data_IF_911938081991
#
_entry.id   IF_911938081991
#
_cell.length_a   1.000
_cell.length_b   1.000
_cell.length_c   1.000
_cell.angle_alpha   90.00
_cell.angle_beta   90.00
_cell.angle_gamma   90.00
#
_symmetry.space_group_name_H-M   'P 1'
#
loop_
_entity.id
_entity.type
_entity.pdbx_description
1 polymer ?
#
# COMPACT_ATOMS: atom_id res chain seq x y z
N UNK A 1 12.92 31.14 -3.54
CA UNK A 1 13.34 30.98 -2.25
C UNK A 1 11.90 31.76 -1.12
N UNK A 2 11.94 32.97 -1.82
CA UNK A 2 10.70 34.00 -0.93
C UNK A 2 8.98 32.66 -0.63
N UNK A 3 8.72 32.17 -1.96
CA UNK A 3 7.50 31.72 -2.23
C UNK A 3 7.78 30.31 -1.98
N UNK A 4 9.02 29.69 -1.00
CA UNK A 4 8.72 28.29 -0.20
C UNK A 4 8.78 28.94 1.00
N UNK A 5 9.49 30.13 1.52
CA UNK A 5 9.45 30.21 2.95
C UNK A 5 7.93 30.87 3.12
N UNK A 6 7.29 30.74 2.46
CA UNK A 6 5.57 31.68 2.15
C UNK A 6 4.70 30.69 2.58
N UNK A 7 5.33 29.31 1.53
CA UNK A 7 4.89 28.00 1.97
C UNK A 7 4.90 27.24 3.16
N UNK A 8 6.37 27.25 3.17
CA UNK A 8 6.51 26.11 5.04
C UNK A 8 6.19 27.40 6.05
N UNK A 9 5.90 28.96 5.84
CA UNK A 9 5.15 29.90 6.95
C UNK A 9 3.39 29.07 7.17
N UNK A 10 2.60 29.13 6.34
CA UNK A 10 1.57 28.46 6.12
C UNK A 10 0.99 27.51 6.60
N UNK A 11 2.28 26.36 5.82
CA UNK A 11 2.17 25.21 6.33
C UNK A 11 2.26 24.85 8.13
N UNK A 12 3.28 25.11 8.34
CA UNK A 12 3.66 25.74 10.24
C UNK A 12 2.27 26.04 10.66
N UNK A 13 1.61 26.60 10.04
CA UNK A 13 0.42 27.33 10.65
C UNK A 13 -0.92 26.45 10.22
N UNK A 14 -0.75 25.66 9.78
CA UNK A 14 -2.19 24.89 9.21
C UNK A 14 -2.73 25.40 8.23
N UNK A 15 -2.62 26.38 7.90
CA UNK A 15 -3.04 27.03 6.13
C UNK A 15 -2.86 26.46 5.47
N UNK A 16 -3.37 25.28 4.70
CA UNK A 16 -3.11 24.03 3.98
C UNK A 16 -3.34 24.45 2.65
N UNK A 17 -4.54 25.29 2.30
CA UNK A 17 -4.48 25.50 1.24
C UNK A 17 -3.90 26.75 0.89
N UNK A 18 -3.37 27.77 1.42
CA UNK A 18 -2.26 28.90 1.08
C UNK A 18 -0.99 28.35 0.88
N UNK A 19 -0.28 27.28 1.78
CA UNK A 19 0.34 26.80 1.49
C UNK A 19 0.71 26.07 0.12
N UNK A 20 -0.26 25.28 -0.38
CA UNK A 20 -0.06 24.79 -1.40
C UNK A 20 -0.28 25.86 -2.50
N UNK A 21 -1.43 26.67 -2.37
CA UNK A 21 -1.29 27.87 -3.66
C UNK A 21 0.31 28.62 -3.35
N UNK A 22 1.31 28.60 -2.62
CA UNK A 22 2.36 29.24 -2.62
C UNK A 22 3.66 28.45 -2.87
N UNK A 23 3.12 26.97 -2.51
CA UNK A 23 4.42 26.23 -3.21
C UNK A 23 4.12 25.90 -4.89
N UNK A 24 2.49 25.98 -5.76
CA UNK A 24 2.76 25.47 -6.56
C UNK A 24 3.21 26.99 -7.38
N UNK A 25 2.63 28.18 -7.17
CA UNK A 25 3.42 29.62 -7.32
C UNK A 25 5.02 29.58 -7.71
N UNK A 26 6.14 28.54 -6.93
CA UNK A 26 7.11 28.79 -7.35
C UNK A 26 7.86 27.96 -8.87
N UNK A 27 6.61 27.34 -9.42
CA UNK A 27 6.73 27.09 -10.45
C UNK A 27 7.77 27.81 -11.10
N UNK A 28 7.01 29.02 -11.84
CA UNK A 28 7.41 29.90 -13.05
C UNK A 28 8.52 31.00 -12.76
N UNK A 29 8.80 30.46 -11.23
CA UNK A 29 10.23 30.66 -10.96
C UNK A 29 11.48 29.76 -10.77
N UNK A 30 11.08 28.37 -11.39
CA UNK A 30 11.78 26.98 -11.23
C UNK A 30 12.99 27.22 -12.61
N UNK A 31 13.98 27.57 -12.52
CA UNK A 31 15.22 27.20 -13.20
C UNK A 31 16.18 26.30 -13.61
N UNK A 32 15.78 25.13 -12.71
CA UNK A 32 16.09 23.85 -12.51
C UNK A 32 15.73 22.68 -12.90
N UNK A 33 16.02 21.05 -13.52
CA UNK A 33 14.63 20.35 -12.75
C UNK A 33 14.65 20.43 -11.31
N UNK A 34 15.38 20.18 -10.49
CA UNK A 34 16.13 19.70 -9.40
C UNK A 34 14.59 21.12 -8.36
N UNK A 35 14.75 22.24 -9.05
CA UNK A 35 13.39 23.49 -8.19
C UNK A 35 12.03 22.73 -8.71
N UNK A 36 12.11 21.78 -9.97
CA UNK A 36 10.65 21.62 -10.21
C UNK A 36 10.24 19.87 -9.18
N UNK A 37 11.48 19.19 -8.96
CA UNK A 37 11.09 18.19 -7.88
C UNK A 37 10.90 18.26 -7.04
N UNK A 38 11.26 19.33 -6.07
CA UNK A 38 11.34 19.72 -4.57
C UNK A 38 9.78 20.32 -4.75
N UNK A 39 9.34 21.15 -5.34
CA UNK A 39 7.96 21.78 -5.62
C UNK A 39 6.94 20.78 -5.92
N UNK A 40 7.18 20.15 -6.56
CA UNK A 40 6.22 18.76 -6.93
C UNK A 40 6.24 17.91 -5.00
N UNK A 41 7.44 17.75 -4.57
CA UNK A 41 7.62 16.97 -3.50
C UNK A 41 6.69 17.49 -2.01
N UNK A 42 6.91 19.25 -2.32
CA UNK A 42 6.21 20.18 -1.49
C UNK A 42 4.54 19.95 -1.77
N UNK A 43 4.39 19.52 -3.17
CA UNK A 43 2.74 20.17 -3.68
C UNK A 43 1.72 19.13 -2.96
N UNK A 44 3.07 17.67 -3.37
CA UNK A 44 2.46 16.30 -2.65
C UNK A 44 2.49 15.95 -1.22
N UNK A 45 3.25 16.69 -0.54
CA UNK A 45 2.99 16.77 0.96
C UNK A 45 1.87 17.01 1.69
N UNK A 46 1.45 18.64 1.00
CA UNK A 46 0.34 19.09 1.42
C UNK A 46 -0.97 18.93 0.48
N UNK A 47 -0.98 18.01 -0.34
CA UNK A 47 -1.83 17.07 -1.29
C UNK A 47 -2.51 15.87 -0.71
N UNK A 48 -1.76 15.34 0.24
CA UNK A 48 -1.60 14.14 1.33
C UNK A 48 -2.67 14.74 2.54
N UNK A 49 -2.28 15.86 3.52
CA UNK A 49 -2.83 16.19 3.99
C UNK A 49 -4.17 17.02 4.07
N UNK A 50 -4.42 17.43 2.66
CA UNK A 50 -5.75 17.85 2.03
C UNK A 50 -6.43 16.80 2.08
N UNK A 51 -6.08 15.30 1.48
CA UNK A 51 -7.08 14.21 1.00
C UNK A 51 -7.53 14.69 0.03
N UNK A 52 -6.15 15.16 -0.86
CA UNK A 52 -6.71 15.17 -2.21
C UNK A 52 -5.98 14.51 -3.20
N UNK A 53 -6.18 13.15 -3.28
CA UNK A 53 -4.56 12.12 -3.91
C UNK A 53 -4.98 12.26 -5.32
N UNK A 54 -6.16 12.71 -5.94
CA UNK A 54 -6.28 13.38 -7.34
C UNK A 54 -5.08 14.42 -7.64
N UNK A 55 -4.36 15.46 -7.28
CA UNK A 55 -3.30 15.90 -7.14
C UNK A 55 -2.11 15.70 -7.12
N UNK A 56 -2.27 14.26 -6.22
CA UNK A 56 -0.45 13.58 -5.56
C UNK A 56 -0.45 12.94 -7.25
N UNK A 57 -0.99 12.30 -7.81
CA UNK A 57 -1.14 11.22 -8.91
C UNK A 57 -0.81 12.16 -9.95
N UNK A 58 -1.50 13.10 -9.78
CA UNK A 58 -0.56 14.30 -11.29
C UNK A 58 0.89 15.45 -10.63
N UNK A 59 1.05 15.17 -9.61
CA UNK A 59 2.37 15.71 -9.32
C UNK A 59 3.38 14.84 -9.21
N UNK A 60 3.18 13.95 -8.78
CA UNK A 60 3.99 12.64 -9.03
C UNK A 60 4.20 12.08 -10.60
N UNK A 61 3.53 12.16 -11.63
CA UNK A 61 3.51 11.90 -13.19
C UNK A 61 3.85 13.20 -13.57
N UNK A 62 4.20 14.91 -13.20
CA UNK A 62 4.69 15.83 -13.48
C UNK A 62 6.07 15.74 -12.56
N UNK A 63 6.80 14.93 -11.81
CA UNK A 63 8.06 14.70 -11.15
C UNK A 63 8.63 13.83 -11.95
N UNK A 64 7.95 12.60 -12.68
CA UNK A 64 8.49 11.12 -12.96
C UNK A 64 8.98 11.93 -14.59
N UNK A 65 8.17 12.78 -15.28
CA UNK A 65 8.62 13.20 -16.89
C UNK A 65 9.66 14.41 -16.54
N UNK A 66 10.40 14.72 -15.26
CA UNK A 66 11.11 15.59 -15.75
C UNK A 66 12.73 14.88 -16.37
N UNK A 67 13.35 15.88 -17.19
CA UNK A 67 14.13 15.16 -18.26
C UNK A 67 15.71 14.70 -17.54
N UNK A 68 15.90 15.05 -16.59
CA UNK A 68 17.05 14.71 -15.65
C UNK A 68 16.78 13.44 -14.78
N UNK A 69 18.33 12.75 -14.38
CA UNK A 69 18.22 11.56 -13.92
C UNK A 69 17.82 11.88 -12.52
N UNK A 70 16.68 11.28 -11.78
CA UNK A 70 16.01 11.85 -10.86
C UNK A 70 16.71 10.58 -9.44
N UNK A 71 17.26 11.16 -8.07
CA UNK A 71 17.94 10.27 -7.48
C UNK A 71 17.21 9.47 -6.74
N UNK A 72 18.17 8.22 -6.42
CA UNK A 72 17.18 7.16 -6.08
C UNK A 72 16.34 7.44 -4.70
N UNK A 73 16.68 8.16 -3.46
CA UNK A 73 16.03 8.06 -2.59
C UNK A 73 14.31 9.42 -3.26
N UNK A 74 14.57 10.37 -4.13
CA UNK A 74 13.41 10.92 -4.97
C UNK A 74 12.53 10.04 -5.33
N UNK A 75 12.92 8.83 -6.18
CA UNK A 75 12.31 7.65 -6.94
C UNK A 75 11.62 7.48 -5.78
N UNK A 76 12.07 6.80 -4.87
CA UNK A 76 11.71 6.05 -3.71
C UNK A 76 10.50 6.96 -3.25
N UNK A 77 10.58 8.20 -2.60
CA UNK A 77 9.48 8.72 -2.32
C UNK A 77 8.17 9.43 -3.19
N UNK A 78 8.89 9.24 -4.24
CA UNK A 78 8.14 9.46 -5.41
C UNK A 78 6.82 8.20 -5.47
N UNK A 79 7.19 7.22 -5.50
CA UNK A 79 7.00 5.18 -5.72
C UNK A 79 6.04 5.36 -4.39
N UNK A 80 6.55 5.48 -3.40
CA UNK A 80 5.47 5.66 -2.01
C UNK A 80 4.10 6.57 -2.02
N UNK A 81 4.30 8.01 -2.40
CA UNK A 81 3.13 8.66 -2.76
C UNK A 81 1.73 8.14 -4.01
N UNK A 82 2.94 8.03 -5.25
CA UNK A 82 1.72 6.91 -6.20
C UNK A 82 0.76 5.69 -5.18
N UNK A 83 2.21 4.87 -4.52
CA UNK A 83 1.51 4.03 -3.91
C UNK A 83 0.23 4.05 -3.05
N UNK A 84 0.20 5.40 -2.21
CA UNK A 84 -0.98 5.67 -0.99
C UNK A 84 -2.13 5.82 -2.00
N UNK A 85 -1.98 6.85 -3.50
CA UNK A 85 -2.59 7.80 -3.91
C UNK A 85 -3.13 6.43 -4.21
N UNK A 86 -2.67 5.37 -5.01
CA UNK A 86 -3.55 4.09 -5.49
C UNK A 86 -4.52 3.34 -4.70
N UNK A 87 -3.98 3.64 -3.49
CA UNK A 87 -4.41 2.22 -2.15
C UNK A 87 -5.94 3.35 -1.98
N UNK A 88 -5.79 4.61 -1.61
CA UNK A 88 -6.93 5.34 -1.41
C UNK A 88 -8.34 5.47 -2.74
N UNK A 89 -7.17 4.95 -3.92
CA UNK A 89 -8.12 5.37 -4.71
C UNK A 89 -8.69 3.57 -4.78
N UNK A 90 -8.49 2.39 -4.38
CA UNK A 90 -9.39 1.19 -3.71
C UNK A 90 -8.37 0.51 -4.90
N UNK A 91 -7.27 1.09 -5.54
CA UNK A 91 -6.76 -0.17 -6.88
C UNK A 91 -5.20 -0.63 -5.83
N UNK A 92 -5.76 -1.79 -5.39
CA UNK A 92 -4.51 -2.58 -4.65
C UNK A 92 -3.80 -3.04 -5.36
N UNK A 93 -3.79 -3.10 -6.40
CA UNK A 93 -2.93 -4.24 -7.39
C UNK A 93 -1.60 -3.11 -7.89
N UNK A 94 -2.36 -1.83 -8.02
CA UNK A 94 -1.55 -0.57 -8.34
C UNK A 94 -0.22 0.08 -7.82
N UNK A 95 -1.45 -0.34 -6.38
CA UNK A 95 -0.47 0.47 -5.41
C UNK A 95 0.60 -0.61 -4.48
N UNK A 96 0.47 -1.85 -5.08
CA UNK A 96 1.65 -3.20 -4.14
C UNK A 96 2.88 -2.96 -5.52
N UNK A 97 2.07 -2.83 -6.84
CA UNK A 97 3.67 -2.53 -7.59
C UNK A 97 3.92 -1.33 -7.59
N UNK A 98 3.66 -0.47 -6.86
CA UNK A 98 4.54 1.11 -6.86
C UNK A 98 5.13 0.51 -5.85
N UNK A 99 4.63 0.15 -4.55
CA UNK A 99 5.74 0.06 -3.61
C UNK A 99 6.71 -1.18 -3.29
N UNK A 100 6.45 -2.14 -4.23
CA UNK A 100 7.69 -2.85 -5.08
C UNK A 100 8.60 -2.65 -5.52
N UNK A 101 8.14 -1.09 -6.19
CA UNK A 101 9.50 -0.63 -6.82
C UNK A 101 10.41 0.76 -5.63
N UNK A 102 9.83 0.36 -4.32
CA UNK A 102 10.48 1.56 -3.51
C UNK A 102 11.97 0.29 -3.19
N UNK A 103 12.77 1.15 -3.68
CA UNK A 103 14.30 0.52 -3.05
C UNK A 103 14.35 0.84 -2.16
N UNK A 104 15.95 -0.10 -1.05
CA UNK A 104 15.89 -0.23 0.61
C UNK A 104 16.68 1.14 1.13
N UNK A 105 16.71 2.14 0.05
CA UNK A 105 17.83 3.16 0.08
C UNK A 105 17.24 4.26 1.36
N UNK A 106 15.81 4.04 1.37
CA UNK A 106 14.74 5.42 1.90
C UNK A 106 14.65 5.00 3.74
N UNK A 107 15.47 3.55 3.94
CA UNK A 107 16.22 3.20 5.63
C UNK A 107 14.62 3.75 6.85
N UNK A 108 15.35 4.59 8.16
CA UNK A 108 14.25 4.62 9.18
C UNK A 108 13.40 5.96 9.23
N UNK A 109 13.88 6.66 7.79
CA UNK A 109 12.66 7.64 7.51
C UNK A 109 11.21 7.65 7.56
N UNK A 110 10.54 6.33 6.83
CA UNK A 110 9.25 6.36 6.70
C UNK A 110 8.62 4.99 6.93
N UNK A 111 8.58 4.43 8.48
CA UNK A 111 8.47 2.95 8.43
C UNK A 111 7.12 2.64 9.02
N UNK A 112 5.91 3.15 8.79
CA UNK A 112 4.74 3.78 9.24
C UNK A 112 3.99 2.67 8.18
N UNK A 113 4.34 2.41 6.52
CA UNK A 113 3.60 1.94 6.00
C UNK A 113 3.99 1.73 4.41
N UNK A 114 3.00 -0.22 4.76
CA UNK A 114 2.92 -1.23 3.52
C UNK A 114 3.75 -2.39 4.09
N UNK A 115 2.73 -3.69 3.32
CA UNK A 115 2.85 -4.91 2.94
C UNK A 115 1.90 -4.72 1.92
N UNK A 116 2.75 -5.92 0.75
CA UNK A 116 2.18 -7.18 -0.04
C UNK A 116 2.98 -7.95 -0.70
N UNK A 117 2.64 -8.56 -1.22
CA UNK A 117 3.17 -9.58 -2.16
C UNK A 117 2.81 -9.61 -3.57
N UNK A 118 3.77 -10.87 -3.84
CA UNK A 118 3.73 -11.82 -5.12
C UNK A 118 5.36 -11.96 -5.72
N UNK A 119 5.60 -13.35 -5.91
CA UNK A 119 7.09 -13.87 -6.27
C UNK A 119 7.96 -13.23 -6.42
N UNK A 120 7.79 -12.02 -6.61
CA UNK A 120 9.16 -11.08 -6.67
C UNK A 120 9.28 -10.42 -5.43
N UNK A 121 8.88 -11.49 -3.97
CA UNK A 121 8.97 -10.62 -2.94
C UNK A 121 9.96 -11.62 -2.01
N UNK A 122 9.91 -12.94 -2.50
CA UNK A 122 11.14 -14.01 -1.64
C UNK A 122 12.26 -13.89 -2.32
N UNK A 123 12.46 -13.48 -3.67
CA UNK A 123 13.86 -12.95 -3.85
C UNK A 123 14.10 -11.68 -4.15
N UNK A 124 13.31 -10.95 -3.47
CA UNK A 124 13.97 -9.32 -4.25
C UNK A 124 14.50 -9.00 -2.70
N UNK A 125 15.88 -9.11 -3.00
CA UNK A 125 16.67 -8.63 -1.79
C UNK A 125 16.90 -7.19 -1.14
N UNK A 126 15.96 -6.28 -1.62
CA UNK A 126 15.70 -4.90 -1.35
C UNK A 126 14.26 -4.60 -0.11
N UNK A 127 13.40 -6.08 -1.12
CA UNK A 127 12.28 -6.03 -0.13
C UNK A 127 12.65 -6.98 1.49
N UNK A 128 13.05 -7.61 1.34
CA UNK A 128 13.69 -8.84 2.36
C UNK A 128 14.18 -7.76 3.60
N UNK A 129 15.21 -6.34 3.72
CA UNK A 129 15.29 -5.13 4.76
C UNK A 129 13.68 -5.19 5.12
N UNK A 130 13.07 -4.67 4.47
CA UNK A 130 11.40 -3.78 4.95
C UNK A 130 10.57 -5.35 5.53
N UNK A 131 10.44 -6.81 5.21
CA UNK A 131 10.19 -7.67 6.50
C UNK A 131 10.76 -7.87 7.21
N UNK A 132 11.97 -7.47 7.80
CA UNK A 132 12.86 -7.67 8.49
C UNK A 132 12.39 -6.71 9.29
N UNK A 133 11.82 -5.57 9.15
CA UNK A 133 11.30 -4.68 9.89
C UNK A 133 9.77 -5.08 10.80
N UNK A 134 9.36 -6.02 10.20
CA UNK A 134 7.85 -6.51 10.67
C UNK A 134 7.96 -7.67 10.69
N UNK A 135 8.27 -8.91 11.44
CA UNK A 135 8.77 -10.31 11.49
C UNK A 135 7.35 -10.80 11.17
N UNK A 136 6.15 -10.18 12.03
CA UNK A 136 4.73 -10.90 11.76
C UNK A 136 4.13 -11.03 10.47
N UNK A 137 4.66 -10.05 9.86
CA UNK A 137 4.37 -10.12 8.37
C UNK A 137 4.93 -10.62 7.73
N UNK A 138 6.07 -11.08 7.69
CA UNK A 138 6.85 -12.08 7.25
C UNK A 138 6.74 -13.07 7.02
N UNK A 139 6.22 -13.30 8.49
CA UNK A 139 5.38 -15.48 8.92
C UNK A 139 3.95 -15.16 8.48
N UNK A 140 3.62 -14.80 8.28
CA UNK A 140 2.16 -14.63 7.68
C UNK A 140 2.07 -14.84 5.90
N UNK A 141 3.02 -13.94 5.46
CA UNK A 141 3.94 -14.10 4.04
C UNK A 141 4.18 -15.85 3.82
N UNK A 142 5.09 -16.13 5.02
CA UNK A 142 5.30 -17.41 4.41
C UNK A 142 4.33 -18.55 4.80
N UNK A 143 3.80 -18.26 5.82
CA UNK A 143 2.27 -19.25 6.13
C UNK A 143 1.23 -19.13 4.91
N UNK A 144 1.30 -18.54 4.03
CA UNK A 144 -0.09 -18.32 2.82
C UNK A 144 0.58 -19.35 1.74
N UNK A 145 1.99 -18.87 1.60
CA UNK A 145 3.14 -19.31 0.71
C UNK A 145 3.20 -21.41 0.76
N UNK A 146 3.36 -21.16 1.93
CA UNK A 146 3.04 -23.10 2.80
C UNK A 146 1.70 -23.45 3.11
N UNK A 147 0.92 -22.96 2.59
CA UNK A 147 -0.49 -23.43 2.65
C UNK A 147 -1.05 -23.32 3.95
N UNK A 148 -0.36 -22.84 5.33
CA UNK A 148 -0.86 -23.09 6.08
C UNK A 148 -1.85 -21.62 7.19
N UNK A 149 -2.65 -21.83 6.31
CA UNK A 149 -3.88 -20.77 6.27
C UNK A 149 -4.25 -20.89 7.88
N UNK A 150 -4.53 -22.04 9.15
CA UNK A 150 -4.50 -21.54 10.38
C UNK A 150 -4.20 -20.28 10.39
N UNK A 151 -2.59 -20.63 10.94
CA UNK A 151 -1.74 -19.65 11.20
C UNK A 151 -1.56 -18.43 10.59
N UNK A 152 -2.33 -18.03 9.23
CA UNK A 152 -2.19 -17.02 8.47
C UNK A 152 -3.07 -16.38 9.04
N UNK A 153 -4.10 -16.54 9.12
CA UNK A 153 -5.75 -16.02 9.71
C UNK A 153 -5.28 -15.49 11.26
N UNK A 154 -5.22 -16.37 12.14
CA UNK A 154 -4.27 -15.66 13.49
C UNK A 154 -3.49 -14.93 13.65
N UNK A 155 -2.47 -14.86 12.75
CA UNK A 155 -1.83 -13.49 12.77
C UNK A 155 -2.69 -12.52 12.08
N UNK A 156 -3.25 -12.75 11.10
CA UNK A 156 -4.17 -11.52 10.35
C UNK A 156 -5.21 -11.32 11.60
N UNK A 157 -5.81 -12.05 12.37
CA UNK A 157 -6.86 -11.79 13.40
C UNK A 157 -6.13 -10.76 14.49
N UNK A 158 -4.80 -10.62 14.93
CA UNK A 158 -3.97 -10.10 16.10
C UNK A 158 -3.94 -8.82 15.38
N UNK A 159 -3.18 -8.65 14.36
CA UNK A 159 -3.22 -7.50 13.50
C UNK A 159 -4.16 -6.84 13.11
N UNK A 160 -5.02 -7.33 13.19
CA UNK A 160 -6.63 -6.40 12.11
C UNK A 160 -6.59 -4.93 13.72
N UNK A 161 -6.51 -5.19 14.75
CA UNK A 161 -6.99 -4.35 15.89
C UNK A 161 -5.75 -3.39 15.60
N UNK A 162 -4.38 -3.71 15.11
CA UNK A 162 -2.91 -2.24 15.26
C UNK A 162 -3.92 -1.76 13.90
N UNK A 163 -4.00 -2.23 12.22
CA UNK A 163 -4.28 -1.90 11.46
C UNK A 163 -5.80 -1.22 11.52
N UNK A 164 -6.13 -1.04 12.07
CA UNK A 164 -7.87 -0.36 12.53
C UNK A 164 -7.37 0.67 13.19
N UNK A 165 -6.13 0.80 13.55
CA UNK A 165 -5.90 2.69 13.80
C UNK A 165 -5.13 3.08 13.38
N UNK A 166 -4.90 2.78 11.70
CA UNK A 166 -4.08 3.29 10.64
C UNK A 166 -4.94 4.38 10.25
N UNK A 167 -4.36 5.66 10.13
CA UNK A 167 -5.36 6.73 9.13
C UNK A 167 -5.58 6.23 7.91
N UNK A 168 -4.94 5.37 6.86
CA UNK A 168 -4.47 5.19 5.89
C UNK A 168 -5.77 4.38 5.02
N UNK A 169 -5.06 3.39 6.37
CA UNK A 169 -5.39 1.94 6.02
C UNK A 169 -6.74 1.65 6.52
N UNK A 170 -7.31 1.84 7.74
CA UNK A 170 -8.45 1.98 8.71
C UNK A 170 -9.99 1.63 7.22
N UNK A 171 -10.12 1.99 6.43
CA UNK A 171 -11.52 2.12 5.25
C UNK A 171 -11.21 1.13 4.13
N UNK A 172 -10.02 0.21 4.24
CA UNK A 172 -9.23 -0.86 3.62
C UNK A 172 -9.00 -2.28 4.18
N UNK A 173 -8.76 -1.85 5.29
CA UNK A 173 -8.39 -3.34 6.40
C UNK A 173 -9.95 -4.60 6.34
N UNK A 174 -11.10 -4.21 6.19
CA UNK A 174 -11.92 -5.76 5.93
C UNK A 174 -11.94 -5.40 4.38
N UNK A 175 -12.30 -4.56 3.12
CA UNK A 175 -12.14 -4.97 2.01
C UNK A 175 -10.43 -6.16 1.71
N UNK A 176 -9.61 -5.51 2.13
CA UNK A 176 -8.57 -7.34 2.27
C UNK A 176 -8.47 -7.86 2.44
N UNK A 177 -8.66 -8.09 3.97
CA UNK A 177 -9.22 -9.10 4.80
C UNK A 177 -10.32 -9.97 3.82
N UNK A 178 -11.29 -9.66 3.08
CA UNK A 178 -11.96 -10.67 2.45
C UNK A 178 -11.59 -11.00 1.48
N UNK A 179 -10.75 -10.14 0.46
CA UNK A 179 -10.04 -10.38 -0.58
C UNK A 179 -8.83 -11.04 -0.09
N UNK A 180 -8.13 -11.80 0.74
CA UNK A 180 -6.79 -12.21 1.18
C UNK A 180 -7.94 -13.44 1.41
N UNK A 181 -9.13 -13.60 2.62
CA UNK A 181 -9.72 -15.19 2.69
C UNK A 181 -10.48 -15.82 1.22
N UNK A 182 -10.51 -14.60 0.56
CA UNK A 182 -11.45 -15.33 -0.66
C UNK A 182 -9.99 -16.22 -1.81
N UNK A 183 -8.65 -15.58 -1.65
CA UNK A 183 -7.87 -16.09 -2.49
C UNK A 183 -7.37 -17.21 -1.64
N UNK A 184 -7.06 -17.35 -0.15
CA UNK A 184 -7.11 -18.72 0.20
C UNK A 184 -7.63 -19.83 0.22
N UNK A 185 -9.35 -19.44 0.15
CA UNK A 185 -9.83 -20.41 -0.16
C UNK A 185 -10.03 -21.19 -1.92
N UNK A 186 -9.40 -20.61 -2.36
CA UNK A 186 -9.47 -20.47 -4.06
C UNK A 186 -8.00 -21.65 -3.61
N UNK A 187 -7.00 -21.00 -3.57
CA UNK A 187 -6.12 -21.48 -3.57
C UNK A 187 -5.74 -22.57 -2.76
N UNK A 188 -6.98 -22.84 -1.56
CA UNK A 188 -6.86 -24.58 -0.97
C UNK A 188 -7.53 -25.67 -1.97
N UNK A 189 -8.88 -24.74 -2.74
CA UNK A 189 -9.98 -25.86 -2.96
C UNK A 189 -9.02 -26.29 -4.85
N UNK A 190 -8.26 -25.52 -5.47
CA UNK A 190 -7.65 -25.43 -6.82
C UNK A 190 -6.96 -27.00 -6.80
N UNK A 191 -6.23 -27.82 -5.49
CA UNK A 191 -5.30 -28.91 -6.41
C UNK A 191 -6.43 -29.92 -5.86
N UNK A 192 -7.84 -30.04 -5.17
CA UNK A 192 -8.51 -31.36 -4.99
C UNK A 192 -9.70 -31.07 -5.76
N UNK A 193 -10.02 -32.55 -6.61
CA UNK A 193 -11.48 -32.26 -7.15
C UNK A 193 -12.85 -32.36 -5.97
N UNK A 194 -11.87 -33.18 -4.53
CA UNK A 194 -13.20 -33.00 -3.70
C UNK A 194 -12.77 -32.32 -2.39
N UNK A 195 -13.84 -31.75 -1.48
CA UNK A 195 -12.70 -31.45 -0.54
C UNK A 195 -13.68 -31.93 0.93
N UNK A 196 -13.12 -32.28 2.11
CA UNK A 196 -14.34 -32.34 2.93
C UNK A 196 -14.32 -31.08 3.93
N UNK A 197 -15.63 -30.65 3.77
CA UNK A 197 -15.93 -29.46 4.61
C UNK A 197 -15.81 -29.61 5.75
N UNK A 198 -15.84 -30.72 6.42
CA UNK A 198 -15.63 -30.54 8.16
C UNK A 198 -13.75 -30.12 8.38
N UNK A 199 -12.73 -30.46 7.59
CA UNK A 199 -11.24 -30.24 7.66
C UNK A 199 -10.91 -28.99 6.99
N UNK A 200 -12.06 -28.88 6.03
CA UNK A 200 -12.08 -26.98 5.74
C UNK A 200 -11.92 -26.24 7.11
N UNK A 201 -13.22 -26.82 7.47
CA UNK A 201 -13.79 -25.11 8.50
C UNK A 201 -13.05 -25.77 9.54
N UNK A 202 -12.36 -26.84 9.91
CA UNK A 202 -11.22 -26.99 10.76
C UNK A 202 -10.10 -25.97 10.60
N UNK A 203 -9.18 -26.04 9.76
CA UNK A 203 -8.36 -25.79 8.96
C UNK A 203 -8.40 -23.81 8.66
N UNK A 204 -9.42 -23.04 8.86
CA UNK A 204 -10.18 -22.27 8.33
C UNK A 204 -10.59 -21.72 9.87
N UNK A 205 -10.74 -22.49 10.68
CA UNK A 205 -11.17 -21.93 12.23
C UNK A 205 -12.55 -21.86 11.88
N UNK A 206 -13.39 -22.06 11.27
CA UNK A 206 -15.03 -21.45 11.14
C UNK A 206 -15.88 -22.69 11.32
N UNK A 207 -16.99 -22.49 10.96
CA UNK A 207 -18.23 -23.16 11.16
C UNK A 207 -18.42 -23.36 9.93
N UNK A 208 -19.18 -25.16 9.59
CA UNK A 208 -19.22 -25.47 8.23
C UNK A 208 -20.63 -24.73 7.52
N UNK A 209 -21.99 -24.16 8.42
CA UNK A 209 -22.31 -23.52 8.25
C UNK A 209 -21.76 -22.01 7.44
N UNK A 210 -20.29 -21.17 8.19
CA UNK A 210 -20.13 -20.16 7.47
C UNK A 210 -19.58 -20.47 5.99
N UNK A 211 -18.41 -21.55 6.66
CA UNK A 211 -17.79 -21.91 4.74
C UNK A 211 -18.72 -22.34 4.44
N UNK A 212 -19.97 -23.02 4.05
CA UNK A 212 -21.15 -23.02 2.83
C UNK A 212 -21.33 -21.96 2.15
N UNK A 213 -21.66 -20.70 3.23
CA UNK A 213 -21.89 -19.06 2.47
C UNK A 213 -20.71 -18.57 1.92
N UNK A 214 -19.70 -18.87 2.34
CA UNK A 214 -18.43 -18.33 1.56
C UNK A 214 -18.47 -19.01 0.52
N UNK A 215 -18.62 -20.09 0.06
CA UNK A 215 -18.37 -20.90 -0.59
C UNK A 215 -19.18 -20.75 -1.94
N UNK A 216 -20.93 -20.49 -1.51
CA UNK A 216 -21.81 -20.41 -2.30
C UNK A 216 -21.02 -18.63 -2.88
N UNK A 217 -20.89 -17.97 -2.08
CA UNK A 217 -20.82 -16.84 -2.62
C UNK A 217 -19.42 -16.76 -3.85
N UNK A 218 -18.20 -17.56 -3.42
CA UNK A 218 -17.16 -17.57 -4.46
C UNK A 218 -17.96 -18.25 -5.56
N UNK A 219 -18.65 -19.74 -5.45
CA UNK A 219 -19.24 -20.15 -6.84
C UNK A 219 -19.97 -19.55 -7.49
N UNK A 220 -21.12 -18.48 -6.74
CA UNK A 220 -21.51 -17.50 -7.98
C UNK A 220 -20.60 -16.07 -8.54
N UNK A 221 -19.69 -16.21 -8.22
CA UNK A 221 -18.73 -15.10 -8.74
C UNK A 221 -17.69 -16.26 -10.08
N UNK A 222 -18.12 -17.42 -10.18
CA UNK A 222 -17.52 -17.92 -10.90
C UNK A 222 -15.79 -18.42 -10.71
N UNK A 223 -15.49 -18.30 -8.92
CA UNK A 223 -13.86 -18.33 -8.88
C UNK A 223 -13.40 -19.51 -8.09
N UNK A 224 -14.40 -20.55 -8.02
CA UNK A 224 -14.59 -21.96 -8.03
C UNK A 224 -15.45 -22.57 -9.24
N UNK A 225 -14.76 -23.64 -9.59
CA UNK A 225 -15.60 -24.96 -10.44
C UNK A 225 -15.91 -26.17 -10.15
#
# INVERSE_FOLDING_TARGET
MGYNDFGDFYYAHGALGDAFKSYVRTRDYCTTSKHIIQMCLNAILVSIEMVQFSNVTSYVSKAEQTPEALDPPTVAKLCCAAGLAHLEAKKYKLAARKFLEVGPELGNSYSEVIAPQDNKVIDNINFRDFLELVPEVRELINDFYSSHYASCLEYLGNLKSNLMLDIHLYDHVETLYDQIRNKALIQYTLPFVSVDMRMMADAFKTSVVGLEKELEALITDNQIQ
#
